data_IF_696363558718
#
_entry.id   IF_696363558718
#
_cell.length_a   1.000
_cell.length_b   1.000
_cell.length_c   1.000
_cell.angle_alpha   90.00
_cell.angle_beta   90.00
_cell.angle_gamma   90.00
#
_symmetry.space_group_name_H-M   'P 1'
#
loop_
_entity.id
_entity.type
_entity.pdbx_description
1 polymer ?
#
# COMPACT_ATOMS: atom_id res chain seq x y z
N UNK A 1 26.50 -26.33 -13.68
CA UNK A 1 25.53 -25.78 -12.74
C UNK A 1 25.07 -24.40 -13.58
N UNK A 2 23.47 -24.58 -14.13
CA UNK A 2 22.71 -23.74 -14.93
C UNK A 2 23.06 -22.34 -14.09
N UNK A 3 23.54 -21.41 -14.32
CA UNK A 3 23.59 -20.22 -13.35
C UNK A 3 22.78 -18.74 -13.38
N UNK A 4 22.48 -19.40 -11.71
CA UNK A 4 21.70 -18.65 -10.84
C UNK A 4 21.23 -17.32 -11.21
N UNK A 5 20.96 -16.66 -12.57
CA UNK A 5 20.99 -15.26 -13.15
C UNK A 5 19.59 -14.87 -13.49
N UNK A 6 19.50 -13.40 -12.97
CA UNK A 6 18.44 -12.86 -13.11
C UNK A 6 17.45 -12.86 -14.09
N UNK A 7 17.95 -13.38 -15.58
CA UNK A 7 17.15 -14.09 -16.43
C UNK A 7 16.62 -15.75 -16.07
N UNK A 8 16.88 -16.28 -14.80
CA UNK A 8 16.01 -17.75 -14.66
C UNK A 8 15.11 -17.83 -14.14
N UNK A 9 14.34 -18.29 -13.77
CA UNK A 9 12.52 -18.87 -13.44
C UNK A 9 13.29 -18.88 -11.60
N UNK A 10 11.84 -18.08 -11.51
CA UNK A 10 11.64 -18.60 -9.79
C UNK A 10 10.45 -18.88 -8.90
N UNK A 11 10.26 -19.87 -8.39
CA UNK A 11 9.19 -20.19 -7.88
C UNK A 11 8.88 -19.35 -6.34
N UNK A 12 7.94 -18.47 -6.69
CA UNK A 12 7.53 -17.74 -5.48
C UNK A 12 5.90 -17.87 -4.92
N UNK A 13 6.14 -18.33 -3.64
CA UNK A 13 5.00 -18.82 -3.44
C UNK A 13 4.15 -19.71 -3.93
N UNK A 14 2.34 -19.53 -4.77
CA UNK A 14 2.06 -20.19 -5.24
C UNK A 14 2.33 -19.90 -7.03
N UNK A 15 3.24 -18.71 -7.29
CA UNK A 15 3.52 -18.32 -8.94
C UNK A 15 4.77 -18.84 -9.32
N UNK A 16 4.65 -19.38 -10.79
CA UNK A 16 6.35 -19.55 -11.37
C UNK A 16 6.39 -18.09 -12.18
N UNK A 17 7.44 -17.45 -11.68
CA UNK A 17 7.94 -16.15 -12.44
C UNK A 17 8.63 -16.71 -13.45
N UNK A 18 8.64 -15.70 -14.63
CA UNK A 18 9.73 -16.07 -15.67
C UNK A 18 11.11 -15.93 -15.64
N UNK A 19 11.24 -14.93 -15.21
CA UNK A 19 13.00 -14.29 -14.41
C UNK A 19 12.48 -13.79 -13.30
N UNK A 20 13.63 -13.22 -12.25
CA UNK A 20 13.77 -12.70 -11.10
C UNK A 20 13.56 -10.92 -11.36
N UNK A 21 13.03 -10.48 -12.65
CA UNK A 21 12.86 -9.10 -12.50
C UNK A 21 11.79 -8.35 -12.31
N UNK A 22 11.60 -7.95 -11.00
CA UNK A 22 10.84 -7.37 -10.38
C UNK A 22 10.56 -5.75 -10.73
N UNK A 23 9.25 -5.54 -11.11
CA UNK A 23 8.83 -3.89 -11.21
C UNK A 23 8.40 -3.74 -9.69
N UNK A 24 9.05 -2.36 -9.36
CA UNK A 24 9.01 -1.88 -8.11
C UNK A 24 7.44 -1.09 -7.79
N UNK A 25 6.78 -0.91 -7.15
CA UNK A 25 5.82 -0.35 -6.42
C UNK A 25 6.07 1.26 -6.78
N UNK A 26 5.52 1.26 -7.56
CA UNK A 26 5.86 2.76 -8.16
C UNK A 26 4.67 4.13 -8.33
N UNK A 27 4.26 4.87 -7.19
CA UNK A 27 3.23 5.42 -7.43
C UNK A 27 3.26 6.90 -8.44
N UNK A 28 2.43 6.89 -8.98
CA UNK A 28 2.57 7.98 -9.99
C UNK A 28 1.23 8.79 -10.58
N UNK A 29 0.21 8.81 -9.57
CA UNK A 29 -0.69 9.75 -9.15
C UNK A 29 -1.78 9.58 -10.48
N UNK A 30 -2.01 8.62 -11.48
CA UNK A 30 -2.73 8.89 -12.54
C UNK A 30 -4.34 8.12 -12.49
N UNK A 31 -4.80 8.04 -11.69
CA UNK A 31 -6.13 7.88 -10.66
C UNK A 31 -6.63 9.22 -11.36
N UNK A 32 -8.27 8.77 -11.31
CA UNK A 32 -8.84 10.03 -11.33
C UNK A 32 -8.86 10.56 -10.41
N UNK A 33 -9.40 12.04 -10.09
CA UNK A 33 -8.90 12.43 -9.27
C UNK A 33 -10.21 12.66 -8.42
N UNK A 34 -10.32 12.28 -6.82
CA UNK A 34 -11.65 12.49 -6.31
C UNK A 34 -12.01 11.31 -5.96
N UNK A 35 -12.17 10.12 -7.10
CA UNK A 35 -12.63 8.60 -6.94
C UNK A 35 -11.87 7.94 -6.99
N UNK A 36 -10.81 8.29 -7.56
CA UNK A 36 -9.56 7.52 -7.22
C UNK A 36 -9.28 6.08 -7.99
N UNK A 37 -10.44 5.71 -9.07
CA UNK A 37 -10.58 5.32 -10.21
C UNK A 37 -8.85 5.19 -11.03
N UNK A 38 -8.51 3.69 -11.30
CA UNK A 38 -7.48 3.45 -12.12
C UNK A 38 -8.09 4.33 -13.79
N UNK A 39 -6.95 4.55 -14.49
CA UNK A 39 -7.03 4.83 -16.10
C UNK A 39 -6.79 4.01 -17.19
N UNK A 40 -7.55 4.40 -17.79
CA UNK A 40 -6.61 3.66 -19.71
C UNK A 40 -5.61 3.70 -19.45
N UNK A 41 -5.06 4.91 -19.12
CA UNK A 41 -3.46 4.99 -19.36
C UNK A 41 -2.65 4.14 -18.71
N UNK A 42 -3.18 3.91 -17.29
CA UNK A 42 -2.59 3.00 -16.32
C UNK A 42 -2.70 1.50 -16.82
N UNK A 43 -3.88 0.96 -17.41
CA UNK A 43 -3.76 -0.22 -18.22
C UNK A 43 -2.83 -0.46 -19.11
N UNK A 44 -2.35 0.73 -19.87
CA UNK A 44 -1.47 0.41 -20.74
C UNK A 44 -0.44 0.10 -20.37
N UNK A 45 0.11 0.81 -19.11
CA UNK A 45 1.39 1.45 -18.28
C UNK A 45 1.76 0.16 -17.76
N UNK A 46 1.22 -0.92 -17.40
CA UNK A 46 1.20 -2.05 -16.85
C UNK A 46 1.43 -3.12 -17.83
N UNK A 47 0.21 -3.07 -18.67
CA UNK A 47 0.60 -3.95 -19.43
C UNK A 47 1.79 -4.09 -20.67
N UNK A 48 2.53 -3.02 -20.59
CA UNK A 48 3.77 -2.89 -21.21
C UNK A 48 4.97 -3.21 -20.61
N UNK A 49 4.57 -3.49 -19.07
CA UNK A 49 5.55 -4.29 -18.41
C UNK A 49 5.36 -5.17 -18.16
N UNK A 50 4.17 -5.84 -18.74
CA UNK A 50 4.03 -7.80 -18.46
C UNK A 50 5.44 -8.16 -18.65
N UNK A 51 6.50 -8.74 -18.67
CA UNK A 51 7.82 -9.10 -19.41
C UNK A 51 8.30 -9.07 -18.03
N UNK A 52 8.11 -8.40 -16.80
CA UNK A 52 8.72 -8.47 -15.72
C UNK A 52 8.42 -9.77 -15.31
N UNK A 53 9.15 -9.81 -14.48
CA UNK A 53 8.35 -11.28 -13.77
C UNK A 53 7.46 -11.58 -12.67
N UNK A 54 7.50 -10.65 -12.10
CA UNK A 54 6.50 -10.12 -11.68
C UNK A 54 6.09 -8.54 -11.00
N UNK A 55 5.16 -7.85 -11.49
CA UNK A 55 4.92 -6.28 -11.17
C UNK A 55 3.99 -6.30 -9.65
N UNK A 56 4.35 -5.20 -9.07
CA UNK A 56 4.31 -4.66 -8.03
C UNK A 56 3.36 -3.53 -8.29
N UNK A 57 2.30 -3.53 -8.28
CA UNK A 57 1.49 -1.95 -8.27
C UNK A 57 1.35 -0.83 -7.81
N UNK A 58 1.44 0.35 -7.92
CA UNK A 58 1.11 1.86 -6.98
C UNK A 58 0.61 1.10 -5.88
N UNK A 59 0.95 1.39 -5.01
CA UNK A 59 0.30 1.90 -4.14
C UNK A 59 -1.00 2.41 -3.42
N UNK A 60 -2.24 1.14 -3.50
CA UNK A 60 -3.29 1.37 -3.31
C UNK A 60 -4.19 1.21 -2.39
N UNK A 61 -5.38 2.37 -2.42
CA UNK A 61 -6.10 2.71 -0.81
C UNK A 61 -6.79 1.32 -0.18
N UNK A 62 -6.42 0.96 0.69
CA UNK A 62 -7.62 -0.01 1.43
C UNK A 62 -9.28 0.60 1.95
N UNK A 63 -9.00 2.21 1.96
CA UNK A 63 -9.97 2.53 3.07
C UNK A 63 -10.43 4.10 2.37
N UNK A 64 -11.14 4.74 2.00
CA UNK A 64 -12.17 5.97 1.67
C UNK A 64 -11.27 6.84 2.33
N UNK A 65 -11.06 8.31 2.09
CA UNK A 65 -10.53 9.10 2.91
C UNK A 65 -8.93 9.06 3.60
N UNK A 66 -8.12 8.47 3.02
CA UNK A 66 -6.56 7.47 3.74
C UNK A 66 -5.83 8.39 2.66
N UNK A 67 -6.20 9.71 1.63
CA UNK A 67 -5.01 9.82 0.43
C UNK A 67 -3.95 10.77 0.68
N UNK A 68 -3.00 10.43 0.84
CA UNK A 68 -1.62 11.09 0.66
C UNK A 68 -1.48 12.16 -0.48
N UNK A 69 -1.55 11.76 -1.71
CA UNK A 69 -0.84 12.00 -3.23
C UNK A 69 -2.64 12.25 -4.50
N UNK A 70 -3.26 12.71 -3.76
CA UNK A 70 -4.47 13.59 -4.72
C UNK A 70 -5.16 12.50 -5.75
N UNK A 71 -4.29 11.64 -6.66
CA UNK A 71 -4.68 10.82 -7.21
C UNK A 71 -3.92 9.62 -7.22
N UNK A 72 -3.63 9.02 -6.12
CA UNK A 72 -3.57 7.55 -6.23
C UNK A 72 -4.60 7.24 -6.39
N UNK A 73 -4.62 5.49 -6.43
CA UNK A 73 -5.77 4.64 -6.79
C UNK A 73 -6.34 4.24 -5.79
N UNK A 74 -7.47 3.55 -5.67
CA UNK A 74 -8.13 2.70 -4.26
C UNK A 74 -8.42 1.26 -5.29
N UNK A 75 -8.98 0.69 -3.65
CA UNK A 75 -9.31 -0.95 -3.99
C UNK A 75 -10.56 -1.36 -3.04
N UNK A 76 -11.54 -0.33 -2.45
CA UNK A 76 -12.13 -0.14 -1.84
C UNK A 76 -14.06 0.08 -2.05
N UNK A 77 -13.99 0.63 -3.82
CA UNK A 77 -15.34 0.80 -4.47
C UNK A 77 -15.44 -0.16 -5.28
N UNK A 78 -16.51 -0.76 -5.86
CA UNK A 78 -16.81 -1.33 -6.92
C UNK A 78 -16.19 -1.05 -8.37
N UNK A 79 -16.21 0.48 -8.16
CA UNK A 79 -15.66 1.16 -9.30
C UNK A 79 -14.09 1.26 -10.03
N UNK A 80 -13.51 0.70 -8.76
CA UNK A 80 -12.12 1.10 -8.73
C UNK A 80 -11.54 -0.63 -8.93
N UNK A 81 -12.28 -1.30 -8.58
CA UNK A 81 -12.20 -3.27 -8.43
C UNK A 81 -12.15 -2.97 -10.30
N UNK A 82 -13.31 -2.89 -10.49
CA UNK A 82 -13.89 -3.03 -11.98
C UNK A 82 -12.87 -2.59 -12.69
N UNK A 83 -12.07 -0.69 -12.86
CA UNK A 83 -11.16 -0.43 -13.10
C UNK A 83 -10.06 -1.57 -12.85
N UNK A 84 -9.14 -1.68 -11.66
CA UNK A 84 -8.50 -2.56 -12.01
C UNK A 84 -8.37 -4.24 -12.56
N UNK A 85 -9.42 -4.18 -12.85
CA UNK A 85 -9.71 -5.69 -13.28
C UNK A 85 -9.37 -5.65 -14.64
N UNK A 86 -9.43 -4.21 -15.09
CA UNK A 86 -8.91 -4.41 -16.72
C UNK A 86 -7.02 -4.33 -16.76
N UNK A 87 -6.64 -3.87 -15.81
CA UNK A 87 -5.71 -3.42 -15.69
C UNK A 87 -4.77 -5.60 -15.49
N UNK A 88 -5.10 -5.78 -14.43
CA UNK A 88 -4.91 -7.03 -14.12
C UNK A 88 -4.64 -7.67 -15.56
N UNK A 89 -6.47 -7.61 -16.06
CA UNK A 89 -6.79 -8.78 -17.25
C UNK A 89 -5.28 -8.43 -18.60
N UNK A 90 -4.90 -7.04 -18.56
CA UNK A 90 -4.28 -6.57 -20.08
C UNK A 90 -2.84 -7.29 -19.47
N UNK A 91 -2.51 -7.51 -18.26
CA UNK A 91 -1.17 -7.80 -18.09
C UNK A 91 -1.13 -9.20 -18.06
N UNK A 92 -2.12 -10.07 -17.88
CA UNK A 92 -2.62 -11.08 -17.87
C UNK A 92 -2.56 -12.03 -19.20
N UNK A 93 -3.38 -11.26 -20.17
CA UNK A 93 -3.15 -11.10 -21.57
C UNK A 93 -1.98 -11.49 -22.25
N UNK A 94 -0.92 -10.95 -21.34
CA UNK A 94 0.52 -10.94 -22.46
C UNK A 94 1.73 -11.88 -21.07
N UNK A 95 0.97 -13.04 -20.46
CA UNK A 95 1.67 -13.62 -19.79
C UNK A 95 1.94 -13.42 -18.13
N UNK A 96 2.15 -11.84 -18.31
CA UNK A 96 2.78 -11.32 -16.79
C UNK A 96 2.03 -11.95 -15.79
N UNK A 97 2.57 -11.68 -14.50
CA UNK A 97 2.26 -11.35 -13.15
C UNK A 97 2.16 -10.04 -12.23
N UNK A 98 1.01 -10.09 -11.32
CA UNK A 98 0.85 -8.64 -11.34
C UNK A 98 0.58 -9.02 -9.19
N UNK A 99 1.05 -8.16 -8.72
CA UNK A 99 0.53 -7.98 -6.98
C UNK A 99 -0.03 -6.63 -6.77
N UNK A 100 -1.33 -6.14 -5.76
CA UNK A 100 -1.29 -5.29 -5.25
C UNK A 100 -0.86 -4.61 -4.11
N UNK A 101 -0.03 -3.48 -4.07
CA UNK A 101 0.16 -2.80 -2.77
C UNK A 101 -1.35 -2.68 -2.02
N UNK A 102 -1.23 -2.69 -1.40
CA UNK A 102 -2.39 -2.54 -0.22
C UNK A 102 -1.40 -1.30 0.99
N UNK A 103 -2.32 -0.65 0.45
CA UNK A 103 -1.76 0.71 1.57
C UNK A 103 -2.58 1.21 2.24
N UNK A 104 -2.31 1.96 2.97
CA UNK A 104 -2.83 3.18 4.64
C UNK A 104 -2.08 4.12 4.89
N UNK A 105 -2.08 5.13 4.40
CA UNK A 105 -1.07 6.63 4.64
C UNK A 105 -1.06 6.60 6.21
N UNK A 106 -1.24 6.45 6.78
CA UNK A 106 -1.44 6.99 8.03
C UNK A 106 -1.70 8.47 8.37
N UNK A 107 -0.65 8.87 9.22
CA UNK A 107 -0.08 10.20 9.38
C UNK A 107 -0.11 11.49 8.12
N UNK A 108 0.40 10.39 7.02
CA UNK A 108 0.70 11.00 5.99
C UNK A 108 -0.40 11.41 4.97
N UNK A 109 -2.02 10.47 5.60
CA UNK A 109 -3.17 11.36 4.84
C UNK A 109 -3.03 12.84 5.18
N UNK A 110 -3.89 13.56 4.55
CA UNK A 110 -4.10 15.15 4.45
C UNK A 110 -5.57 15.14 4.61
N UNK A 111 -6.07 16.23 5.47
CA UNK A 111 -7.80 16.52 5.25
C UNK A 111 -7.89 17.34 4.31
N UNK A 112 -6.75 18.13 3.36
CA UNK A 112 -7.34 18.75 2.15
C UNK A 112 -7.92 17.85 1.16
N UNK A 113 -6.87 16.62 1.08
CA UNK A 113 -7.58 14.99 -0.02
C UNK A 113 -7.96 14.70 0.28
N UNK A 114 -9.19 14.52 1.79
CA UNK A 114 -9.86 13.97 2.07
C UNK A 114 -11.43 14.43 2.47
N UNK A 115 -11.65 15.40 1.44
CA UNK A 115 -12.72 16.10 2.27
C UNK A 115 -12.94 16.67 3.92
N UNK A 116 -11.65 17.05 4.14
CA UNK A 116 -11.80 17.39 5.80
C UNK A 116 -11.77 16.30 6.36
N UNK A 117 -11.75 14.59 6.14
CA UNK A 117 -11.67 14.03 7.69
C UNK A 117 -10.67 13.77 8.06
N UNK A 118 -10.44 13.54 9.19
CA UNK A 118 -9.04 13.62 9.77
C UNK A 118 -8.18 12.66 9.65
N UNK A 119 -6.81 12.74 9.38
CA UNK A 119 -6.07 11.48 8.97
C UNK A 119 -5.59 11.51 10.41
N UNK A 120 -5.01 9.83 10.57
CA UNK A 120 -5.05 8.81 11.81
C UNK A 120 -4.11 8.15 11.94
N UNK A 121 -3.22 8.07 13.11
CA UNK A 121 -1.96 7.46 13.22
C UNK A 121 -1.62 6.26 14.71
N UNK A 122 -0.82 5.87 15.13
CA UNK A 122 -0.68 5.27 16.48
C UNK A 122 -0.51 6.05 17.39
N UNK A 123 -0.20 7.08 17.06
CA UNK A 123 0.23 8.48 17.91
C UNK A 123 -0.23 10.26 17.43
N UNK A 124 -0.61 11.22 18.17
CA UNK A 124 -0.53 12.49 17.62
C UNK A 124 0.45 12.98 16.91
N UNK A 125 1.23 12.58 16.02
CA UNK A 125 1.96 13.41 15.85
C UNK A 125 2.21 13.27 14.68
N UNK A 126 2.79 15.00 13.89
CA UNK A 126 2.39 15.48 12.67
C UNK A 126 3.88 14.53 11.79
N UNK A 127 3.92 14.62 10.92
CA UNK A 127 5.43 14.76 9.81
C UNK A 127 5.80 16.15 10.18
N UNK A 128 7.23 16.25 10.40
CA UNK A 128 7.77 17.36 10.27
C UNK A 128 7.76 17.39 8.54
N UNK A 129 8.12 19.19 8.66
CA UNK A 129 7.85 19.73 7.17
C UNK A 129 6.31 19.75 6.39
N UNK A 130 6.45 19.68 4.63
CA UNK A 130 5.65 20.26 4.05
C UNK A 130 5.13 19.27 3.48
N UNK A 131 4.07 18.93 2.97
CA UNK A 131 2.93 17.87 1.51
C UNK A 131 2.47 18.51 0.70
N UNK A 132 2.44 18.21 -0.07
CA UNK A 132 1.52 18.91 -1.62
C UNK A 132 -0.47 18.84 -1.18
N UNK A 133 -0.64 19.74 -1.79
CA UNK A 133 -1.76 19.76 -1.56
C UNK A 133 -2.56 19.40 -3.10
N UNK A 134 -4.28 19.26 -2.78
CA UNK A 134 -4.07 18.92 -5.07
C UNK A 134 -4.11 19.85 -5.82
N UNK A 135 -3.78 20.89 -5.22
CA UNK A 135 -3.66 22.15 -6.04
C UNK A 135 -2.18 22.64 -6.57
N UNK A 136 -1.31 21.82 -6.30
CA UNK A 136 0.26 22.01 -6.16
C UNK A 136 1.30 22.53 -5.16
N UNK A 137 0.30 23.48 -4.37
CA UNK A 137 0.75 24.12 -3.40
C UNK A 137 1.28 23.30 -2.25
N UNK A 138 2.74 23.66 -1.23
CA UNK A 138 2.93 22.81 -0.29
C UNK A 138 2.35 23.30 1.02
N UNK A 139 1.98 22.49 1.85
CA UNK A 139 1.09 23.26 3.11
C UNK A 139 1.74 22.15 4.24
N UNK A 140 1.98 22.65 5.44
CA UNK A 140 2.14 21.50 6.85
C UNK A 140 1.49 20.41 6.69
N UNK A 141 2.23 19.44 7.06
CA UNK A 141 1.51 18.35 7.80
C UNK A 141 0.19 18.00 8.44
N UNK A 142 -1.06 17.98 8.44
CA UNK A 142 -1.93 17.80 9.77
C UNK A 142 -1.43 16.90 10.91
N UNK A 143 -1.83 17.09 12.45
CA UNK A 143 -1.41 16.51 13.00
C UNK A 143 -2.96 15.45 13.41
N UNK A 144 -2.42 14.40 13.22
CA UNK A 144 -3.32 12.76 12.93
C UNK A 144 -4.14 13.31 14.54
N UNK A 145 -4.85 12.18 14.38
CA UNK A 145 -5.34 11.55 15.29
C UNK A 145 -4.71 9.98 16.29
N UNK A 146 -4.96 10.12 17.36
CA UNK A 146 -4.20 8.71 17.34
C UNK A 146 -5.39 7.60 17.38
N UNK A 147 -5.02 6.49 17.02
CA UNK A 147 -6.53 5.62 16.51
C UNK A 147 -6.15 4.68 18.31
N UNK A 148 -8.00 4.40 18.53
CA UNK A 148 -8.31 3.91 19.24
C UNK A 148 -8.24 2.23 19.25
N UNK A 149 -8.78 1.71 20.47
CA UNK A 149 -8.03 0.23 20.29
C UNK A 149 -9.09 -0.32 19.16
N UNK A 150 -10.26 -0.21 19.04
CA UNK A 150 -11.63 -0.61 18.16
C UNK A 150 -11.00 -0.35 16.71
N UNK A 151 -10.53 0.60 16.48
CA UNK A 151 -10.85 1.20 15.07
C UNK A 151 -9.04 0.93 14.28
N UNK A 152 -8.27 0.10 15.20
CA UNK A 152 -6.94 -0.36 14.78
C UNK A 152 -7.39 -2.11 14.40
N UNK A 153 -8.41 -3.06 15.28
CA UNK A 153 -8.96 -3.74 14.94
C UNK A 153 -9.90 -3.81 13.21
N UNK A 154 -10.45 -2.70 13.71
CA UNK A 154 -11.11 -1.99 12.38
C UNK A 154 -10.46 -2.16 11.01
N UNK A 155 -9.50 -1.12 11.21
CA UNK A 155 -8.18 -1.03 10.01
C UNK A 155 -7.61 -2.40 9.67
N UNK A 156 -7.52 -3.34 10.69
CA UNK A 156 -6.62 -4.61 10.17
C UNK A 156 -7.81 -5.67 9.61
N UNK A 157 -9.24 -5.07 9.94
CA UNK A 157 -10.69 -6.06 9.03
C UNK A 157 -10.57 -5.06 7.09
N UNK A 158 -10.12 -3.55 7.52
CA UNK A 158 -9.70 -3.47 5.97
C UNK A 158 -8.89 -3.74 5.40
N UNK A 159 -7.52 -4.25 5.88
CA UNK A 159 -6.56 -4.61 5.30
C UNK A 159 -6.84 -5.69 4.42
N UNK A 160 -7.62 -6.58 5.67
CA UNK A 160 -8.30 -8.17 4.70
C UNK A 160 -9.02 -7.85 3.82
N UNK A 161 -10.27 -7.35 4.15
CA UNK A 161 -11.06 -7.02 2.78
C UNK A 161 -10.54 -6.25 1.41
N UNK A 162 -9.20 -5.37 1.74
CA UNK A 162 -8.71 -4.84 0.78
C UNK A 162 -7.93 -5.90 -0.10
N UNK A 163 -7.54 -6.71 0.66
CA UNK A 163 -6.35 -7.96 0.36
C UNK A 163 -7.70 -9.02 -0.89
N UNK A 164 -8.55 -9.50 -0.39
CA UNK A 164 -9.80 -10.11 -0.66
C UNK A 164 -10.30 -9.41 -1.90
N UNK A 165 -10.55 -7.96 -2.04
CA UNK A 165 -10.67 -7.25 -3.06
C UNK A 165 -10.40 -7.54 -4.32
N UNK A 166 -8.60 -6.95 -4.14
CA UNK A 166 -7.50 -7.20 -4.93
C UNK A 166 -7.78 -8.71 -5.83
N UNK A 167 -7.36 -9.81 -4.78
CA UNK A 167 -7.48 -10.93 -5.67
C UNK A 167 -9.16 -11.49 -6.46
N UNK A 168 -10.01 -11.25 -5.33
CA UNK A 168 -10.75 -12.31 -5.73
C UNK A 168 -12.16 -11.29 -7.05
N UNK A 169 -11.87 -10.00 -7.43
CA UNK A 169 -12.92 -9.09 -7.77
C UNK A 169 -11.92 -8.24 -8.85
N UNK A 170 -10.46 -7.75 -7.93
CA UNK A 170 -9.54 -7.14 -9.25
C UNK A 170 -9.11 -7.84 -10.14
N UNK A 171 -8.88 -9.16 -9.80
CA UNK A 171 -8.18 -10.26 -10.46
C UNK A 171 -6.25 -10.53 -10.17
N UNK A 172 -5.96 -9.54 -9.33
CA UNK A 172 -4.31 -9.60 -8.67
C UNK A 172 -4.49 -11.01 -8.49
N UNK A 173 -2.85 -10.83 -8.51
CA UNK A 173 -2.23 -12.73 -8.51
C UNK A 173 -1.80 -12.96 -7.11
N UNK A 174 -1.96 -11.77 -5.84
CA UNK A 174 -1.59 -11.71 -4.72
C UNK A 174 -1.42 -10.18 -4.39
N UNK A 175 -1.12 -9.88 -3.39
CA UNK A 175 -0.97 -8.08 -2.61
C UNK A 175 0.21 -8.64 -1.72
N UNK A 176 0.98 -7.37 -1.57
CA UNK A 176 1.75 -6.52 -1.24
C UNK A 176 1.48 -5.68 -0.06
N UNK A 177 1.77 -6.15 1.19
CA UNK A 177 1.44 -5.02 2.52
C UNK A 177 2.39 -4.14 2.54
N UNK A 178 1.92 -2.73 2.34
CA UNK A 178 3.21 -1.47 2.41
C UNK A 178 3.38 -1.21 3.89
N UNK A 179 4.40 -2.36 4.51
CA UNK A 179 4.81 -2.02 5.61
C UNK A 179 6.04 -0.89 6.00
N UNK A 180 6.26 -0.03 4.85
CA UNK A 180 7.40 0.28 4.61
C UNK A 180 7.29 2.11 4.37
N UNK A 181 7.94 2.63 4.36
CA UNK A 181 8.63 4.09 4.05
C UNK A 181 8.01 5.14 4.43
N UNK A 182 7.23 4.67 6.01
CA UNK A 182 6.64 6.26 7.13
C UNK A 182 5.03 5.65 6.61
N UNK A 183 4.66 4.92 6.62
CA UNK A 183 2.87 5.15 6.34
C UNK A 183 2.10 3.74 7.49
N UNK A 184 0.85 4.19 7.26
CA UNK A 184 0.79 3.49 8.85
C UNK A 184 0.88 2.04 9.36
N UNK A 185 1.48 1.14 8.71
CA UNK A 185 2.11 -0.02 9.35
C UNK A 185 3.61 0.28 9.71
N UNK A 186 4.38 0.92 9.17
CA UNK A 186 5.43 1.28 9.84
C UNK A 186 5.46 2.27 10.94
N UNK A 187 5.03 3.09 10.74
CA UNK A 187 4.38 3.98 11.78
C UNK A 187 3.84 3.33 12.66
N UNK A 188 3.19 2.25 12.69
CA UNK A 188 3.37 1.37 14.25
C UNK A 188 4.60 0.37 14.69
N UNK A 189 5.39 0.39 13.83
CA UNK A 189 7.08 -0.39 13.87
C UNK A 189 7.72 0.45 14.52
N UNK A 190 8.00 1.77 14.32
CA UNK A 190 8.58 2.76 14.57
C UNK A 190 8.40 3.51 15.71
N UNK A 191 9.25 3.48 16.68
CA UNK A 191 9.55 4.21 18.33
C UNK A 191 9.21 5.80 17.67
N UNK A 192 9.65 6.47 16.72
CA UNK A 192 9.24 7.70 16.64
C UNK A 192 8.21 7.88 16.29
N UNK A 193 7.01 7.56 15.56
CA UNK A 193 5.67 7.87 15.57
C UNK A 193 4.90 7.52 16.37
N UNK A 194 5.16 6.01 17.13
CA UNK A 194 4.12 5.20 18.03
C UNK A 194 4.93 6.03 19.66
N UNK A 195 4.16 6.31 20.11
CA UNK A 195 4.50 6.29 21.72
C UNK A 195 3.27 6.11 22.49
N UNK A 196 2.44 4.91 22.02
CA UNK A 196 1.31 4.49 22.58
C UNK A 196 2.01 3.91 23.72
N UNK A 197 1.03 3.63 25.19
CA UNK A 197 1.29 3.00 26.56
C UNK A 197 0.32 1.75 26.38
N UNK A 198 -0.23 1.62 25.82
CA UNK A 198 -1.17 0.15 25.34
C UNK A 198 -0.39 -1.48 24.25
N UNK A 199 -1.08 -1.97 24.27
CA UNK A 199 -0.70 -3.06 23.65
C UNK A 199 -0.44 -3.02 22.71
N UNK A 200 -0.42 -1.92 22.11
CA UNK A 200 0.32 -1.66 20.48
C UNK A 200 1.28 -0.52 20.75
N UNK A 201 1.65 -0.12 21.59
CA UNK A 201 3.70 0.73 21.95
C UNK A 201 4.35 -0.11 23.49
N UNK A 202 5.53 1.25 23.45
CA UNK A 202 6.13 0.48 24.35
C UNK A 202 7.05 -0.57 23.54
N UNK A 203 6.87 -2.01 23.98
CA UNK A 203 7.92 -2.99 23.62
C UNK A 203 8.37 -3.32 22.45
N UNK A 204 9.13 -3.83 21.46
CA UNK A 204 8.90 -4.17 20.45
C UNK A 204 8.23 -4.81 19.72
N UNK A 205 7.18 -6.18 20.48
CA UNK A 205 6.16 -7.09 20.37
C UNK A 205 5.08 -6.18 20.61
N UNK A 206 4.94 -5.26 21.59
CA UNK A 206 3.64 -4.76 21.04
C UNK A 206 3.39 -3.77 19.74
N UNK A 207 4.73 -3.34 19.06
CA UNK A 207 5.00 -2.16 18.38
C UNK A 207 4.87 -3.35 16.95
N UNK A 208 4.92 -4.39 17.05
CA UNK A 208 4.94 -5.51 16.24
C UNK A 208 3.78 -5.91 16.08
N UNK A 209 2.97 -6.08 17.22
CA UNK A 209 1.35 -6.62 16.97
C UNK A 209 0.68 -6.34 15.98
N UNK A 210 0.62 -4.71 15.74
CA UNK A 210 -0.28 -4.64 14.58
C UNK A 210 0.02 -5.25 13.21
N UNK A 211 1.13 -4.86 12.60
CA UNK A 211 1.95 -5.67 11.34
C UNK A 211 1.13 -7.22 11.62
N UNK A 212 1.75 -7.58 12.57
CA UNK A 212 1.19 -9.50 12.81
C UNK A 212 0.21 -9.53 12.53
N UNK A 213 -1.02 -9.19 13.08
CA UNK A 213 -2.26 -8.98 12.90
C UNK A 213 -2.81 -8.58 11.54
N UNK A 214 -2.37 -7.69 10.77
CA UNK A 214 -2.51 -7.32 9.24
C UNK A 214 -1.96 -8.71 8.66
N UNK A 215 -0.99 -9.17 9.22
CA UNK A 215 -0.35 -10.43 8.36
C UNK A 215 -1.11 -11.60 8.32
N UNK A 216 -1.65 -12.06 9.51
CA UNK A 216 -2.69 -13.01 9.93
C UNK A 216 -3.98 -13.06 9.02
N UNK A 217 -4.56 -11.39 9.00
CA UNK A 217 -5.82 -11.45 8.73
C UNK A 217 -5.78 -11.54 7.17
N UNK A 218 -4.67 -10.91 6.66
CA UNK A 218 -4.73 -11.21 4.97
C UNK A 218 -4.33 -12.72 4.92
N UNK A 219 -3.46 -13.03 5.53
CA UNK A 219 -2.67 -14.43 5.24
C UNK A 219 -4.38 -15.41 5.31
N UNK A 220 -5.42 -15.40 6.49
CA UNK A 220 -6.39 -15.83 6.67
C UNK A 220 -7.10 -15.59 4.94
N UNK A 221 -7.12 -14.50 4.78
CA UNK A 221 -8.64 -14.26 4.03
C UNK A 221 -8.01 -14.43 2.17
N UNK A 222 -6.53 -14.62 1.94
CA UNK A 222 -6.43 -14.60 0.60
C UNK A 222 -5.18 -16.01 0.61
N UNK A 223 -4.68 -17.18 1.43
CA UNK A 223 -3.56 -17.28 1.44
C UNK A 223 -2.39 -17.30 1.76
N UNK A 224 -1.52 -17.36 2.43
CA UNK A 224 -0.06 -16.89 2.69
C UNK A 224 0.77 -16.89 1.34
N UNK A 225 0.60 -17.73 0.46
CA UNK A 225 1.24 -17.96 -0.64
C UNK A 225 0.76 -16.70 -1.63
N UNK A 226 0.10 -16.10 -1.42
CA UNK A 226 -0.37 -14.51 -2.14
C UNK A 226 0.31 -13.48 -1.69
N UNK A 227 1.08 -13.30 -0.43
CA UNK A 227 0.94 -12.27 0.32
C UNK A 227 2.96 -11.94 0.82
N UNK A 228 2.97 -10.67 0.10
CA UNK A 228 3.95 -10.42 0.77
C UNK A 228 4.24 -8.90 1.31
N UNK A 229 5.40 -9.03 1.57
CA UNK A 229 5.31 -7.52 3.29
C UNK A 229 6.62 -7.15 2.43
N UNK A 230 6.30 -5.17 2.52
CA UNK A 230 8.01 -4.59 2.55
C UNK A 230 7.77 -4.18 3.53
N UNK A 231 8.87 -3.59 4.09
CA UNK A 231 9.45 -3.20 5.19
C UNK A 231 10.84 -2.42 4.77
N UNK A 232 11.07 -0.94 5.57
CA UNK A 232 12.57 -0.33 5.38
C UNK A 232 12.83 0.12 6.75
N UNK A 233 13.87 -1.08 6.40
CA UNK A 233 14.38 -1.15 8.26
C UNK A 233 15.55 0.32 8.54
N UNK A 234 16.27 0.50 7.26
CA UNK A 234 17.38 1.67 7.43
C UNK A 234 16.93 2.99 7.59
N UNK A 235 15.31 3.04 7.19
CA UNK A 235 14.78 4.22 6.76
C UNK A 235 14.19 5.50 7.73
N UNK A 236 15.02 6.38 8.26
CA UNK A 236 15.13 7.52 9.27
C UNK A 236 14.37 8.41 8.81
N UNK A 237 12.94 8.10 8.80
CA UNK A 237 11.75 9.16 8.66
C UNK A 237 11.55 10.06 9.62
N UNK A 238 11.87 10.80 9.88
CA UNK A 238 11.95 11.85 10.56
C UNK A 238 11.91 13.10 9.78
N UNK A 239 12.75 13.38 8.78
CA UNK A 239 12.76 13.98 7.81
C UNK A 239 12.15 14.08 5.94
N UNK A 240 10.83 13.08 5.62
CA UNK A 240 10.48 13.36 4.64
C UNK A 240 9.77 14.50 4.05
N UNK A 241 10.50 15.26 3.69
CA UNK A 241 9.47 16.33 2.95
C UNK A 241 10.27 15.96 1.19
N UNK A 242 9.11 15.12 0.66
CA UNK A 242 9.59 15.55 -1.00
C UNK A 242 10.29 14.41 -1.02
N UNK A 243 9.48 13.05 -1.30
CA UNK A 243 10.23 12.37 -2.88
C UNK A 243 9.10 11.96 -3.76
N UNK A 244 8.17 12.34 -4.21
CA UNK A 244 7.65 12.25 -5.74
C UNK A 244 8.44 13.48 -6.54
N UNK A 245 9.19 13.11 -7.14
CA UNK A 245 9.45 13.19 -8.66
C UNK A 245 8.35 13.01 -9.51
#
# INVERSE_FOLDING_TARGET
MAANNLFTPLKLGCLELANRILMAPLTRCRATPGDHIPTEAMVQHYADRAASGLIIAECSMIAPKTSAFYSEPGVHTPEQLAAWKKVTDAVHAKGGKIFCQIWHAGRAAHPILNDGAENVAPSAIAIEGLTHSGSGDKVPNAVPRALELHEIAETVTQFAIGARNCVEIAGFDGVEIHGANGYLVDQFLKDGANKRGDVYGGSIENRARFLREVVTAISDAIGADRLGLRLSPADVQARLASFVL
#
